data_IF_837055999924
#
_entry.id   IF_837055999924
#
_cell.length_a   1.000
_cell.length_b   1.000
_cell.length_c   1.000
_cell.angle_alpha   90.00
_cell.angle_beta   90.00
_cell.angle_gamma   90.00
#
_symmetry.space_group_name_H-M   'P 1'
#
loop_
_entity.id
_entity.type
_entity.pdbx_description
1 polymer ?
#
# COMPACT_ATOMS: atom_id res chain seq x y z
N UNK A 1 -12.88 10.25 29.81
CA UNK A 1 -13.26 9.13 28.86
C UNK A 1 -12.57 8.16 29.02
N UNK A 2 -12.53 6.76 29.23
CA UNK A 2 -11.28 5.77 29.29
C UNK A 2 -11.23 5.23 27.84
N UNK A 3 -10.05 5.01 27.22
CA UNK A 3 -10.01 3.80 26.00
C UNK A 3 -10.42 2.75 26.26
N UNK A 4 -11.17 2.54 24.79
CA UNK A 4 -11.85 1.09 24.81
C UNK A 4 -10.71 0.36 23.31
N UNK A 5 -10.74 -0.64 23.53
CA UNK A 5 -10.14 -1.55 22.06
C UNK A 5 -11.08 -2.44 21.81
N UNK A 6 -11.30 -2.43 20.87
CA UNK A 6 -11.95 -3.96 20.07
C UNK A 6 -11.32 -3.99 18.41
N UNK A 7 -11.85 -4.89 17.70
CA UNK A 7 -11.36 -5.04 16.03
C UNK A 7 -11.92 -3.85 15.50
N UNK A 8 -11.65 -4.00 14.24
CA UNK A 8 -13.02 -2.95 13.02
C UNK A 8 -13.95 -3.92 12.57
N UNK A 9 -14.81 -3.26 12.22
CA UNK A 9 -16.25 -3.84 11.35
C UNK A 9 -16.40 -3.17 10.26
N UNK A 10 -17.28 -3.66 9.54
CA UNK A 10 -17.62 -2.90 8.18
C UNK A 10 -18.17 -1.80 8.03
N UNK A 11 -18.65 -1.44 9.72
CA UNK A 11 -19.22 0.10 9.48
C UNK A 11 -17.96 1.30 9.63
N UNK A 12 -17.05 0.83 10.46
CA UNK A 12 -15.48 1.03 10.41
C UNK A 12 -14.79 1.79 9.39
N UNK A 13 -14.76 1.60 8.24
CA UNK A 13 -14.15 2.15 6.95
C UNK A 13 -13.71 3.60 7.07
N UNK A 14 -15.13 4.39 7.39
CA UNK A 14 -15.12 5.76 6.87
C UNK A 14 -13.99 6.26 8.21
N UNK A 15 -14.33 5.99 9.73
CA UNK A 15 -13.60 6.41 10.75
C UNK A 15 -12.73 6.14 10.60
N UNK A 16 -11.51 4.67 9.98
CA UNK A 16 -10.50 4.70 9.62
C UNK A 16 -10.02 5.39 8.63
N UNK A 17 -10.70 6.12 7.73
CA UNK A 17 -10.33 6.97 6.48
C UNK A 17 -9.99 8.28 7.32
N UNK A 18 -10.89 8.11 8.22
CA UNK A 18 -10.75 10.11 8.75
C UNK A 18 -9.17 10.12 9.58
N UNK A 19 -9.30 8.78 10.66
CA UNK A 19 -8.35 8.86 11.11
C UNK A 19 -6.90 8.79 10.69
N UNK A 20 -6.40 7.87 9.56
CA UNK A 20 -5.73 7.77 8.49
C UNK A 20 -4.92 8.92 8.11
N UNK A 21 -6.04 9.58 7.17
CA UNK A 21 -5.79 10.76 6.32
C UNK A 21 -5.53 11.88 7.41
N UNK A 22 -5.79 11.97 8.85
CA UNK A 22 -6.13 13.27 9.69
C UNK A 22 -4.26 12.76 10.30
N UNK A 23 -3.63 11.27 10.43
CA UNK A 23 -2.49 11.13 10.61
C UNK A 23 -1.66 11.27 9.90
N UNK A 24 -1.76 11.43 8.72
CA UNK A 24 -0.45 11.52 7.18
C UNK A 24 -0.44 12.75 7.12
N UNK A 25 -1.85 13.52 7.35
CA UNK A 25 -1.08 15.29 7.28
C UNK A 25 -0.78 15.66 8.50
N UNK A 26 -0.89 15.45 9.59
CA UNK A 26 0.57 15.98 10.87
C UNK A 26 1.52 15.74 10.67
N UNK A 27 1.73 14.48 9.55
CA UNK A 27 2.92 14.13 9.50
C UNK A 27 3.33 14.59 8.17
N UNK A 28 3.47 15.79 7.36
CA UNK A 28 3.63 17.04 6.15
C UNK A 28 3.21 15.44 5.35
N UNK A 29 1.99 14.33 4.97
CA UNK A 29 1.98 13.78 4.03
C UNK A 29 0.84 13.70 3.45
N UNK A 30 -0.41 14.19 3.20
CA UNK A 30 -1.60 14.38 3.28
C UNK A 30 -2.06 13.94 2.03
N UNK A 31 -2.85 12.71 2.65
CA UNK A 31 -3.68 11.54 1.71
C UNK A 31 -4.52 12.06 1.97
N UNK A 32 -5.70 11.58 0.77
CA UNK A 32 -7.17 11.65 0.73
C UNK A 32 -7.71 10.31 0.49
N UNK A 33 -7.60 8.92 1.23
CA UNK A 33 -8.27 7.72 1.07
C UNK A 33 -9.62 7.96 1.46
N UNK A 34 -10.59 7.54 0.79
CA UNK A 34 -11.64 7.21 1.14
C UNK A 34 -12.35 5.88 2.06
N UNK A 35 -13.09 5.34 2.95
CA UNK A 35 -13.65 4.16 3.66
C UNK A 35 -13.57 3.33 2.48
N UNK A 36 -14.46 3.78 1.21
CA UNK A 36 -14.74 2.68 0.34
C UNK A 36 -13.30 2.24 -0.51
N UNK A 37 -12.67 2.81 -0.63
CA UNK A 37 -10.81 2.48 -0.81
C UNK A 37 -10.14 1.53 -0.10
N UNK A 38 -10.64 2.00 1.48
CA UNK A 38 -9.87 0.75 1.86
C UNK A 38 -10.43 -0.68 1.95
N UNK A 39 -11.75 -0.41 1.71
CA UNK A 39 -12.71 -1.53 1.95
C UNK A 39 -12.21 -2.37 0.58
N UNK A 40 -11.95 -1.50 -0.49
CA UNK A 40 -11.42 -2.19 -2.08
C UNK A 40 -9.98 -2.95 -1.44
N UNK A 41 -9.19 -1.92 -0.65
CA UNK A 41 -7.23 -2.86 -0.79
C UNK A 41 -7.70 -3.66 0.25
N UNK A 42 -8.54 -3.76 1.40
CA UNK A 42 -8.77 -5.08 2.51
C UNK A 42 -9.29 -6.09 2.16
N UNK A 43 -10.09 -5.95 1.09
CA UNK A 43 -10.54 -7.50 0.34
C UNK A 43 -9.62 -7.83 -0.55
N UNK A 44 -8.51 -6.90 -1.54
CA UNK A 44 -7.88 -7.37 -2.32
C UNK A 44 -7.02 -8.22 -1.44
N UNK A 45 -6.41 -7.56 -0.51
CA UNK A 45 -5.39 -8.45 0.68
C UNK A 45 -5.91 -9.67 1.37
N UNK A 46 -7.26 -9.81 1.36
CA UNK A 46 -7.93 -10.84 2.18
C UNK A 46 -7.56 -10.24 4.00
N UNK A 47 -7.82 -9.25 4.18
CA UNK A 47 -7.84 -8.81 5.68
C UNK A 47 -9.59 -9.07 6.29
N UNK A 48 -9.30 -10.04 7.41
CA UNK A 48 -10.16 -10.41 8.06
C UNK A 48 -10.10 -9.17 9.35
N UNK A 49 -11.19 -8.20 9.44
CA UNK A 49 -11.49 -7.09 10.09
C UNK A 49 -11.00 -8.20 11.49
N UNK A 50 -11.78 -8.78 11.80
CA UNK A 50 -11.69 -9.07 13.75
C UNK A 50 -10.93 -9.79 13.72
N UNK A 51 -10.12 -10.47 12.97
CA UNK A 51 -8.63 -11.07 13.47
C UNK A 51 -7.36 -9.99 12.78
N UNK A 52 -7.12 -9.59 11.79
CA UNK A 52 -6.14 -8.73 11.41
C UNK A 52 -6.29 -7.67 12.21
N UNK A 53 -7.09 -6.66 12.53
CA UNK A 53 -7.22 -4.98 12.58
C UNK A 53 -7.45 -4.81 14.51
N UNK A 54 -6.90 -3.77 15.09
CA UNK A 54 -7.62 -3.20 16.40
C UNK A 54 -7.35 -1.97 16.22
N UNK A 55 -8.72 -1.40 16.69
CA UNK A 55 -9.44 -0.19 16.86
C UNK A 55 -8.98 0.24 18.49
N UNK A 56 -8.13 1.30 18.77
CA UNK A 56 -8.27 2.13 19.58
C UNK A 56 -9.39 3.14 19.93
N UNK A 57 -10.59 3.29 20.47
CA UNK A 57 -11.76 4.16 20.66
C UNK A 57 -11.55 5.23 22.03
N UNK A 58 -12.48 6.19 21.81
CA UNK A 58 -12.23 7.03 22.96
C UNK A 58 -13.63 7.37 22.63
N UNK A 59 -14.72 7.05 23.09
CA UNK A 59 -16.17 6.88 23.03
C UNK A 59 -16.64 6.46 21.90
N UNK A 60 -17.40 6.92 20.58
CA UNK A 60 -17.49 6.83 19.24
C UNK A 60 -16.42 6.95 18.21
N UNK A 61 -15.30 7.87 18.65
CA UNK A 61 -14.33 8.05 17.52
C UNK A 61 -13.22 7.51 17.81
N UNK A 62 -13.37 6.89 16.19
CA UNK A 62 -11.66 5.96 16.41
C UNK A 62 -10.09 6.61 16.84
N UNK A 63 -9.52 6.61 17.77
CA UNK A 63 -8.30 7.51 17.75
C UNK A 63 -7.03 7.10 17.47
N UNK A 64 -7.06 5.86 17.70
CA UNK A 64 -5.77 4.84 16.97
C UNK A 64 -6.28 3.15 16.13
N UNK A 65 -5.61 2.92 15.78
CA UNK A 65 -5.43 1.73 14.46
C UNK A 65 -4.06 1.08 14.54
N UNK A 66 -4.19 -0.35 14.57
CA UNK A 66 -3.23 -1.10 13.99
C UNK A 66 -4.09 -2.49 13.36
N UNK A 67 -3.66 -2.81 11.92
CA UNK A 67 -3.77 -4.09 11.01
C UNK A 67 -2.69 -4.32 10.53
N UNK A 68 -2.80 -5.49 9.87
CA UNK A 68 -1.52 -6.60 9.59
C UNK A 68 -2.01 -6.53 8.26
N UNK A 69 -0.97 -6.69 6.99
CA UNK A 69 -1.38 -7.17 6.12
C UNK A 69 -0.36 -8.48 5.48
N UNK A 70 -1.10 -9.66 5.04
CA UNK A 70 -0.40 -10.83 5.11
C UNK A 70 0.25 -11.15 3.85
N UNK A 71 1.37 -11.03 3.13
CA UNK A 71 1.59 -11.45 1.99
C UNK A 71 2.73 -12.67 1.85
N UNK A 72 1.43 -13.69 0.99
CA UNK A 72 2.59 -14.80 1.64
C UNK A 72 3.09 -14.87 -0.18
N UNK A 73 4.03 -16.45 0.44
CA UNK A 73 4.72 -16.21 -0.92
C UNK A 73 5.49 -17.52 -0.98
N UNK A 74 5.76 -18.63 -1.88
CA UNK A 74 6.88 -19.54 -2.04
C UNK A 74 7.94 -19.61 -2.91
N UNK A 75 8.35 -18.08 -3.48
CA UNK A 75 9.53 -17.90 -4.07
C UNK A 75 10.76 -17.47 -3.73
N UNK A 76 10.35 -16.26 -2.89
CA UNK A 76 11.45 -15.25 -2.28
C UNK A 76 11.56 -15.05 -1.06
N UNK A 77 10.41 -14.67 -0.17
CA UNK A 77 10.05 -14.41 0.86
C UNK A 77 8.67 -13.98 1.40
N UNK A 78 8.58 -14.18 2.27
CA UNK A 78 7.20 -14.16 2.84
C UNK A 78 6.52 -12.79 3.98
N UNK A 79 6.22 -12.25 4.09
CA UNK A 79 5.69 -10.95 4.76
C UNK A 79 4.51 -10.78 5.52
N UNK A 80 4.63 -10.70 6.41
CA UNK A 80 3.72 -9.71 7.49
C UNK A 80 3.89 -7.84 8.06
N UNK A 81 3.33 -6.98 7.37
CA UNK A 81 3.45 -5.97 7.31
C UNK A 81 2.20 -5.68 8.77
N UNK A 82 2.83 -4.65 9.34
CA UNK A 82 1.77 -3.99 10.38
C UNK A 82 2.09 -2.61 9.90
N UNK A 83 0.69 -2.20 9.84
CA UNK A 83 0.61 -0.76 9.74
C UNK A 83 -0.58 -0.10 10.60
N UNK A 84 -1.03 1.14 10.63
CA UNK A 84 -1.47 1.66 11.93
C UNK A 84 -0.98 3.61 12.11
N UNK A 85 -1.71 3.93 12.56
CA UNK A 85 -1.92 5.41 13.34
C UNK A 85 -2.52 5.52 15.03
N UNK A 86 -1.88 6.71 15.03
CA UNK A 86 -3.09 7.00 16.44
C UNK A 86 -3.11 8.60 16.07
N UNK A 87 -4.07 9.13 16.04
CA UNK A 87 -4.63 10.80 16.17
C UNK A 87 -3.98 11.25 16.88
N UNK A 88 -3.05 12.19 16.47
CA UNK A 88 -2.25 13.60 16.94
C UNK A 88 -2.60 13.68 18.11
N UNK A 89 -4.01 13.91 18.19
CA UNK A 89 -4.34 14.43 20.36
C UNK A 89 -4.24 13.31 20.91
N UNK A 90 -4.16 12.25 20.57
CA UNK A 90 -4.30 10.76 21.48
C UNK A 90 -2.49 10.18 21.59
N UNK A 91 -1.53 10.61 20.89
CA UNK A 91 -0.51 10.21 20.91
C UNK A 91 0.66 10.75 22.21
N UNK A 92 1.55 9.59 22.27
CA UNK A 92 2.32 9.76 23.98
C UNK A 92 1.36 8.75 25.11
N UNK A 93 0.46 8.22 24.76
CA UNK A 93 -0.70 7.79 25.96
C UNK A 93 -0.14 6.36 25.53
N UNK A 94 0.48 5.64 25.29
CA UNK A 94 1.33 4.46 24.89
C UNK A 94 -0.27 3.65 24.44
N UNK A 95 -0.87 3.83 23.03
CA UNK A 95 -1.87 3.29 22.50
C UNK A 95 -1.10 2.58 21.26
N UNK A 96 -0.27 3.16 20.97
CA UNK A 96 0.38 3.03 19.51
C UNK A 96 1.25 1.55 19.53
N UNK A 97 1.99 1.91 21.39
CA UNK A 97 2.73 0.67 21.66
C UNK A 97 1.63 -0.52 21.85
N UNK A 98 0.18 -0.42 22.32
CA UNK A 98 -0.21 -1.18 22.77
C UNK A 98 -0.76 -2.04 21.07
N UNK A 99 -1.46 -1.72 20.46
CA UNK A 99 -1.84 -1.78 19.01
C UNK A 99 -0.71 -2.30 17.99
N UNK A 100 0.64 -1.70 18.06
CA UNK A 100 1.74 -2.35 16.96
C UNK A 100 1.50 -3.60 18.20
N UNK A 101 1.94 -3.77 19.23
CA UNK A 101 1.97 -4.93 20.30
C UNK A 101 1.30 -6.01 19.64
N UNK A 102 0.00 -5.77 19.30
CA UNK A 102 -1.11 -6.60 19.13
C UNK A 102 -1.18 -7.06 17.62
N UNK A 103 -0.71 -6.03 16.37
CA UNK A 103 -0.22 -6.48 15.47
C UNK A 103 0.86 -7.12 15.11
N UNK A 104 2.04 -7.08 15.60
CA UNK A 104 3.13 -8.21 15.96
C UNK A 104 2.43 -9.12 16.01
N UNK A 105 2.04 -9.51 17.06
CA UNK A 105 1.67 -11.08 17.47
C UNK A 105 1.05 -11.46 16.52
N UNK A 106 0.06 -10.82 15.58
CA UNK A 106 -0.59 -11.67 14.52
C UNK A 106 0.46 -11.68 13.21
N UNK A 107 0.91 -10.96 12.83
CA UNK A 107 1.94 -10.87 12.19
C UNK A 107 2.48 -11.98 12.38
N UNK A 108 3.50 -12.43 13.27
CA UNK A 108 3.77 -13.36 13.86
C UNK A 108 3.41 -14.97 13.10
N UNK A 109 2.09 -14.70 13.93
CA UNK A 109 1.32 -15.69 14.15
C UNK A 109 1.00 -16.79 12.20
N UNK A 110 0.41 -15.67 11.55
CA UNK A 110 0.38 -15.80 10.08
C UNK A 110 1.34 -16.59 9.63
N UNK A 111 3.06 -15.67 9.87
CA UNK A 111 4.01 -16.34 9.09
C UNK A 111 4.77 -17.85 9.69
N UNK A 112 4.18 -18.13 11.06
CA UNK A 112 4.16 -19.20 11.59
C UNK A 112 3.36 -20.68 11.19
N UNK A 113 2.18 -19.93 10.81
CA UNK A 113 1.06 -20.85 10.05
C UNK A 113 1.39 -21.48 8.90
N UNK A 114 2.13 -20.50 8.62
CA UNK A 114 2.41 -20.84 6.83
C UNK A 114 3.71 -22.32 6.74
N UNK A 115 3.40 -22.81 5.81
CA UNK A 115 4.42 -23.96 5.51
C UNK A 115 5.44 -23.64 4.31
N UNK A 116 5.18 -22.11 3.79
CA UNK A 116 5.88 -21.71 3.05
C UNK A 116 7.89 -22.47 3.42
N UNK A 117 8.57 -22.32 2.46
CA UNK A 117 10.48 -22.33 3.13
C UNK A 117 11.08 -21.23 3.02
N UNK A 118 10.39 -20.33 2.60
CA UNK A 118 11.23 -18.74 2.13
C UNK A 118 11.64 -18.22 3.47
N UNK A 119 12.40 -17.51 3.29
CA UNK A 119 12.29 -16.62 4.50
C UNK A 119 11.27 -15.62 4.80
N UNK A 120 11.42 -15.04 6.01
CA UNK A 120 9.62 -14.80 6.66
C UNK A 120 10.18 -13.61 7.63
N UNK A 121 9.44 -12.38 7.36
CA UNK A 121 9.39 -10.94 7.84
C UNK A 121 8.62 -10.22 8.54
N UNK A 122 8.82 -10.00 9.69
CA UNK A 122 7.80 -8.88 9.83
C UNK A 122 8.28 -7.07 9.38
N UNK A 123 7.08 -6.73 8.84
CA UNK A 123 7.71 -5.32 8.42
C UNK A 123 6.49 -4.25 8.66
N UNK A 124 7.04 -3.13 9.38
CA UNK A 124 6.29 -1.56 9.10
C UNK A 124 6.98 -0.95 8.35
N UNK A 125 6.31 0.47 7.89
CA UNK A 125 6.77 1.71 7.67
C UNK A 125 6.10 2.91 7.99
N UNK A 126 7.14 3.62 7.84
CA UNK A 126 6.91 5.18 8.61
C UNK A 126 7.25 5.85 7.59
N UNK A 127 6.77 7.43 7.68
CA UNK A 127 7.19 8.56 6.98
C UNK A 127 8.90 9.00 7.88
N UNK A 128 9.76 9.67 7.55
CA UNK A 128 10.98 9.89 8.17
C UNK A 128 10.85 10.99 9.08
N UNK A 129 10.12 11.63 9.05
CA UNK A 129 9.20 12.55 9.58
C UNK A 129 8.70 11.83 10.95
N UNK A 130 7.95 11.20 10.77
CA UNK A 130 7.32 10.18 12.48
C UNK A 130 8.64 9.63 13.02
N UNK A 131 9.43 10.50 13.91
CA UNK A 131 10.43 9.80 14.63
C UNK A 131 9.89 9.01 15.50
N UNK A 132 9.04 9.34 16.28
CA UNK A 132 7.59 8.38 17.04
C UNK A 132 7.97 7.18 17.00
N UNK A 133 7.23 6.87 15.82
CA UNK A 133 6.88 5.47 15.22
C UNK A 133 8.04 4.45 14.81
N UNK A 134 9.36 5.11 14.49
CA UNK A 134 10.40 5.02 14.33
C UNK A 134 11.00 4.02 15.54
N UNK A 135 10.65 5.16 16.82
CA UNK A 135 11.56 4.74 17.86
C UNK A 135 10.56 3.68 18.73
N UNK A 136 9.50 3.54 18.53
CA UNK A 136 8.53 2.42 18.42
C UNK A 136 8.51 1.02 18.34
N UNK A 137 9.18 1.19 16.42
CA UNK A 137 9.90 -0.20 15.90
C UNK A 137 10.54 -0.68 16.14
N UNK A 138 12.24 0.24 16.79
CA UNK A 138 12.76 0.00 17.27
C UNK A 138 13.47 -0.62 18.28
N UNK A 139 12.04 -0.39 19.40
CA UNK A 139 11.98 -0.80 20.79
C UNK A 139 11.36 -2.15 20.88
N UNK A 140 10.59 -2.65 19.71
CA UNK A 140 10.20 -3.31 19.11
C UNK A 140 11.33 -4.96 18.52
N UNK A 141 12.13 -4.31 18.06
CA UNK A 141 13.43 -4.89 17.51
C UNK A 141 13.28 -4.85 16.18
N UNK A 142 13.16 -4.09 15.66
CA UNK A 142 12.95 -4.03 14.52
C UNK A 142 14.10 -2.55 13.86
N UNK A 143 14.28 -2.94 12.74
CA UNK A 143 15.49 -2.48 12.38
C UNK A 143 15.75 -1.53 10.70
N UNK A 144 15.66 -0.16 10.24
CA UNK A 144 15.71 -0.20 9.11
C UNK A 144 16.36 -0.86 8.15
N UNK A 145 15.81 -1.08 7.22
CA UNK A 145 15.85 -2.31 6.10
C UNK A 145 16.13 -1.59 4.77
N UNK A 146 15.28 -0.59 4.42
CA UNK A 146 15.31 0.16 2.87
C UNK A 146 14.21 1.50 3.40
N UNK A 147 15.09 2.29 2.14
CA UNK A 147 13.80 3.47 2.25
C UNK A 147 13.91 3.86 0.67
N UNK A 148 12.10 4.60 0.76
CA UNK A 148 11.52 4.56 -0.56
C UNK A 148 11.85 6.06 -0.91
N UNK A 149 11.55 6.57 -1.86
CA UNK A 149 10.98 7.84 -1.99
C UNK A 149 9.98 8.33 -2.66
N UNK A 150 9.30 9.13 -2.44
CA UNK A 150 8.15 9.58 -3.50
C UNK A 150 8.69 10.93 -4.37
N UNK A 151 8.50 10.84 -5.76
CA UNK A 151 9.15 11.30 -6.85
C UNK A 151 8.19 12.67 -7.43
N UNK A 152 7.80 13.72 -7.27
CA UNK A 152 6.92 14.15 -8.26
C UNK A 152 7.87 15.22 -9.21
N UNK A 153 6.86 15.58 -10.28
CA UNK A 153 7.11 16.38 -11.05
C UNK A 153 6.19 16.96 -11.84
N UNK A 154 6.42 18.27 -12.02
CA UNK A 154 5.41 19.26 -12.91
C UNK A 154 5.14 18.59 -14.44
N UNK A 155 4.66 19.22 -14.90
CA UNK A 155 3.96 18.67 -16.32
C UNK A 155 3.76 20.06 -17.43
N UNK A 156 5.02 21.31 -16.68
CA UNK A 156 4.62 22.34 -17.36
C UNK A 156 5.27 22.40 -18.96
N UNK A 157 6.57 21.71 -18.47
CA UNK A 157 7.62 21.37 -19.24
C UNK A 157 8.28 19.94 -18.90
N UNK A 158 7.22 19.16 -19.83
CA UNK A 158 7.10 17.61 -20.39
C UNK A 158 8.56 17.54 -21.79
N UNK A 159 9.35 16.92 -21.52
CA UNK A 159 10.27 16.47 -22.39
C UNK A 159 9.29 15.35 -23.46
N UNK A 160 9.79 15.66 -24.38
CA UNK A 160 9.24 14.49 -25.79
C UNK A 160 10.11 13.41 -25.46
N UNK A 161 8.87 12.40 -25.61
CA UNK A 161 9.27 11.20 -25.69
C UNK A 161 10.11 10.99 -26.62
N UNK A 162 11.48 10.33 -26.38
CA UNK A 162 12.45 9.97 -27.15
C UNK A 162 11.51 8.23 -27.89
N UNK A 163 12.44 7.86 -29.34
CA UNK A 163 11.77 7.07 -29.80
C UNK A 163 12.32 5.69 -29.58
N UNK A 164 12.53 4.68 -29.33
CA UNK A 164 13.33 3.80 -29.35
C UNK A 164 12.77 2.81 -30.31
N UNK A 165 14.11 2.25 -30.82
CA UNK A 165 14.00 1.62 -32.60
C UNK A 165 12.66 0.00 -31.96
N UNK A 166 12.42 -0.53 -32.81
CA UNK A 166 11.68 -1.90 -32.28
C UNK A 166 10.83 -1.47 -31.36
N UNK A 167 10.60 -0.13 -30.86
CA UNK A 167 9.42 -0.59 -30.02
C UNK A 167 8.57 0.47 -29.79
N UNK A 168 6.95 0.13 -30.04
CA UNK A 168 6.14 0.95 -30.15
C UNK A 168 5.07 1.08 -28.51
N UNK A 169 4.78 2.38 -28.10
CA UNK A 169 4.31 2.33 -27.14
C UNK A 169 2.15 2.98 -27.53
N UNK A 170 1.91 1.60 -26.96
CA UNK A 170 0.79 1.51 -27.13
C UNK A 170 -0.64 1.84 -25.51
N UNK A 171 -1.48 2.29 -26.26
CA UNK A 171 -2.97 1.96 -24.91
C UNK A 171 -2.97 0.67 -24.85
N UNK A 172 -3.35 0.89 -22.99
CA UNK A 172 -3.37 -0.35 -22.19
C UNK A 172 -4.58 -1.44 -23.43
N UNK A 173 -4.76 -2.33 -23.05
CA UNK A 173 -5.57 -2.87 -23.41
C UNK A 173 -5.69 -4.22 -22.76
N UNK A 174 -6.83 -4.16 -22.15
CA UNK A 174 -7.88 -5.10 -21.28
C UNK A 174 -7.41 -6.86 -21.76
N UNK A 175 -7.53 -7.23 -22.85
CA UNK A 175 -7.72 -8.12 -23.26
C UNK A 175 -6.02 -8.96 -23.19
N UNK A 176 -5.47 -8.18 -22.72
CA UNK A 176 -3.58 -8.10 -22.80
C UNK A 176 -2.79 -8.24 -21.29
N UNK A 177 -4.27 -8.54 -20.16
CA UNK A 177 -3.72 -8.29 -18.84
C UNK A 177 -3.11 -9.33 -18.17
N UNK A 178 -3.34 -10.77 -19.04
CA UNK A 178 -2.78 -11.73 -18.35
C UNK A 178 -1.27 -11.48 -18.84
N UNK A 179 -1.11 -11.38 -20.02
CA UNK A 179 0.68 -10.83 -20.75
C UNK A 179 1.05 -9.83 -20.12
N UNK A 180 0.52 -8.71 -19.59
CA UNK A 180 0.92 -7.79 -18.71
C UNK A 180 1.21 -8.27 -17.66
N UNK A 181 0.69 -8.96 -17.03
CA UNK A 181 0.48 -9.64 -15.52
C UNK A 181 2.24 -10.52 -15.71
N UNK A 182 2.20 -11.50 -16.29
CA UNK A 182 3.46 -11.91 -16.62
C UNK A 182 4.83 -11.36 -17.16
N UNK A 183 4.69 -9.94 -17.47
CA UNK A 183 5.85 -8.66 -17.42
C UNK A 183 6.20 -8.24 -16.37
N UNK A 184 4.77 -8.02 -15.63
CA UNK A 184 5.06 -7.36 -14.35
C UNK A 184 5.94 -8.25 -13.48
N UNK A 185 5.42 -9.87 -13.44
CA UNK A 185 6.21 -10.39 -12.62
C UNK A 185 7.26 -10.62 -13.10
N UNK A 186 7.83 -11.31 -14.72
CA UNK A 186 9.80 -10.97 -14.51
C UNK A 186 10.36 -9.80 -13.96
N UNK A 187 9.31 -8.71 -14.34
CA UNK A 187 10.47 -6.95 -14.18
C UNK A 187 10.60 -7.02 -12.67
N UNK A 188 9.72 -7.46 -12.10
CA UNK A 188 9.94 -7.48 -10.63
C UNK A 188 10.63 -8.73 -10.01
N UNK A 189 11.61 -9.50 -10.58
CA UNK A 189 12.36 -10.56 -10.11
C UNK A 189 12.89 -10.32 -9.64
N UNK A 190 14.07 -9.31 -9.57
CA UNK A 190 14.69 -8.77 -9.08
C UNK A 190 14.32 -7.12 -7.61
N UNK A 191 13.26 -6.83 -8.15
CA UNK A 191 13.05 -5.75 -7.28
C UNK A 191 12.66 -6.06 -5.80
N UNK A 192 13.39 -5.16 -4.68
CA UNK A 192 13.69 -5.64 -3.43
C UNK A 192 11.71 -5.43 -2.45
N UNK A 193 11.47 -6.81 -2.00
CA UNK A 193 10.71 -6.73 -0.93
C UNK A 193 9.36 -7.05 -2.33
N UNK A 194 9.58 -6.96 -3.53
CA UNK A 194 8.53 -7.59 -4.86
C UNK A 194 7.95 -9.34 -4.39
N UNK A 195 6.70 -9.40 -4.65
CA UNK A 195 6.29 -10.73 -4.95
C UNK A 195 5.57 -11.03 -5.85
N UNK A 196 5.76 -12.04 -6.61
CA UNK A 196 4.75 -12.23 -7.58
C UNK A 196 3.42 -12.09 -7.62
N UNK A 197 2.59 -11.41 -7.91
CA UNK A 197 1.08 -11.19 -8.12
C UNK A 197 0.36 -11.96 -8.67
N UNK A 198 -0.49 -12.66 -8.35
CA UNK A 198 -1.81 -13.43 -8.50
C UNK A 198 -2.71 -13.01 -9.69
N UNK A 199 -3.45 -13.80 -10.91
CA UNK A 199 -4.51 -13.26 -11.36
C UNK A 199 -5.78 -12.55 -10.84
N UNK A 200 -5.79 -12.69 -9.46
CA UNK A 200 -6.95 -12.19 -9.09
C UNK A 200 -6.47 -10.62 -8.57
N UNK A 201 -5.22 -11.19 -7.87
CA UNK A 201 -4.36 -9.80 -7.40
C UNK A 201 -4.16 -8.57 -8.03
N UNK A 202 -3.78 -9.37 -9.33
CA UNK A 202 -3.69 -8.45 -10.48
C UNK A 202 -4.88 -7.66 -11.36
N UNK A 203 -5.84 -8.52 -11.76
CA UNK A 203 -6.67 -7.95 -11.80
C UNK A 203 -7.47 -6.51 -10.96
N UNK A 204 -7.66 -6.83 -9.20
CA UNK A 204 -8.04 -6.12 -8.31
C UNK A 204 -7.40 -4.80 -8.76
N UNK A 205 -5.76 -4.74 -8.96
CA UNK A 205 -4.88 -3.86 -9.01
C UNK A 205 -5.25 -3.03 -10.17
N UNK A 206 -5.34 -3.68 -11.27
CA UNK A 206 -5.52 -3.01 -12.56
C UNK A 206 -7.24 -2.24 -12.74
N UNK A 207 -8.38 -3.05 -11.87
CA UNK A 207 -9.16 -2.53 -12.19
C UNK A 207 -10.05 -1.89 -10.65
N UNK A 208 -9.37 -1.53 -9.68
CA UNK A 208 -9.73 -1.06 -8.42
C UNK A 208 -9.80 0.59 -8.62
N UNK A 209 -10.30 0.99 -7.76
CA UNK A 209 -10.82 2.45 -7.69
C UNK A 209 -9.43 3.43 -7.97
N UNK A 210 -9.54 5.02 -8.66
CA UNK A 210 -8.22 5.23 -8.95
C UNK A 210 -7.47 4.77 -10.20
N UNK A 211 -7.43 3.82 -11.06
CA UNK A 211 -7.05 3.40 -12.53
C UNK A 211 -7.46 4.13 -13.32
N UNK A 212 -6.66 4.17 -14.13
CA UNK A 212 -6.47 5.05 -15.17
C UNK A 212 -5.95 4.50 -16.39
N UNK A 213 -6.50 3.43 -17.04
CA UNK A 213 -6.23 2.18 -17.84
C UNK A 213 -6.42 3.39 -19.38
N UNK A 214 -6.86 4.29 -19.37
CA UNK A 214 -6.89 5.33 -20.39
C UNK A 214 -5.68 6.42 -20.35
N UNK A 215 -4.74 6.01 -19.08
CA UNK A 215 -3.32 6.97 -19.15
C UNK A 215 -2.20 6.10 -18.98
N UNK A 216 -2.54 4.65 -19.06
CA UNK A 216 -1.62 3.16 -19.00
C UNK A 216 -1.41 2.77 -20.35
N UNK A 217 0.02 2.31 -20.19
CA UNK A 217 0.81 1.76 -21.95
C UNK A 217 1.19 0.50 -21.54
N UNK A 218 1.38 -0.20 -22.71
CA UNK A 218 2.28 -0.72 -23.29
C UNK A 218 3.52 -0.54 -24.35
N UNK A 219 4.72 -1.10 -23.61
CA UNK A 219 5.71 -0.88 -24.71
C UNK A 219 5.72 -2.38 -25.27
N UNK A 220 5.80 -2.32 -26.59
CA UNK A 220 5.41 -3.79 -27.35
C UNK A 220 6.63 -3.68 -28.43
N UNK A 221 7.03 -4.55 -28.79
CA UNK A 221 8.29 -5.14 -29.31
C UNK A 221 8.15 -5.99 -31.22
N UNK A 222 9.15 -5.96 -31.62
CA UNK A 222 8.77 -6.25 -33.00
C UNK A 222 7.74 -7.32 -33.40
N UNK A 223 7.51 -8.23 -32.41
CA UNK A 223 7.45 -9.77 -32.36
C UNK A 223 5.98 -9.54 -31.85
N UNK A 224 5.18 -8.07 -31.61
CA UNK A 224 3.93 -7.75 -30.92
C UNK A 224 3.57 -8.38 -29.42
N UNK A 225 5.00 -8.77 -28.73
CA UNK A 225 4.98 -9.13 -27.57
C UNK A 225 5.36 -7.62 -26.50
N UNK A 226 4.39 -7.74 -25.54
CA UNK A 226 4.44 -6.63 -24.34
C UNK A 226 6.20 -7.07 -23.90
N UNK A 227 6.64 -5.46 -23.83
CA UNK A 227 8.26 -5.89 -23.19
C UNK A 227 8.57 -4.99 -22.01
N UNK A 228 7.02 -4.05 -21.93
CA UNK A 228 7.15 -3.18 -20.52
C UNK A 228 5.94 -2.80 -20.50
N UNK A 229 5.86 -1.73 -19.51
CA UNK A 229 4.28 -0.89 -18.92
C UNK A 229 4.71 -0.10 -18.44
N UNK A 230 3.71 0.91 -18.44
CA UNK A 230 3.66 2.18 -17.57
C UNK A 230 1.83 1.90 -16.73
N UNK A 231 1.59 1.90 -15.58
CA UNK A 231 0.21 1.65 -15.47
C UNK A 231 -0.03 2.95 -14.27
N UNK A 232 -0.88 3.70 -14.46
CA UNK A 232 -1.37 5.02 -13.81
C UNK A 232 -2.52 4.93 -12.97
N UNK A 233 -2.16 5.69 -12.00
CA UNK A 233 -3.66 5.95 -10.98
C UNK A 233 -3.98 7.42 -10.71
N UNK A 234 -5.23 8.22 -10.53
CA UNK A 234 -5.83 8.64 -10.55
C UNK A 234 -6.62 9.21 -9.05
N UNK A 235 -6.70 9.75 -8.21
CA UNK A 235 -7.39 10.31 -6.83
C UNK A 235 -8.06 11.43 -6.98
N UNK A 236 -8.71 12.10 -7.26
CA UNK A 236 -9.54 13.27 -7.78
C UNK A 236 -9.49 13.77 -6.19
N UNK A 237 -9.95 12.99 -5.21
CA UNK A 237 -9.78 13.71 -3.99
C UNK A 237 -8.33 14.35 -3.39
N UNK A 238 -7.61 14.01 -3.68
CA UNK A 238 -5.92 14.03 -3.31
C UNK A 238 -6.06 15.81 -4.31
N UNK A 239 -6.73 15.78 -5.07
CA UNK A 239 -6.28 17.34 -5.77
C UNK A 239 -6.58 18.16 -4.91
N UNK A 240 -7.18 18.34 -4.09
CA UNK A 240 -7.56 19.90 -2.75
C UNK A 240 -6.48 19.81 -2.02
N UNK A 241 -5.86 18.36 -1.43
CA UNK A 241 -5.06 18.34 -0.49
C UNK A 241 -3.77 18.48 -0.88
N UNK A 242 -3.12 17.92 -2.38
CA UNK A 242 -2.29 18.62 -2.60
C UNK A 242 -2.04 19.99 -3.35
N UNK A 243 -2.54 20.59 -3.69
CA UNK A 243 -2.69 21.74 -4.08
C UNK A 243 -2.59 21.89 -5.92
N UNK A 244 -3.04 20.95 -6.59
CA UNK A 244 -3.58 20.45 -7.75
C UNK A 244 -3.78 19.39 -8.66
N UNK A 245 -4.07 18.91 -9.59
CA UNK A 245 -4.57 17.96 -10.41
C UNK A 245 -2.73 17.12 -10.50
N UNK A 246 -3.25 15.87 -9.87
CA UNK A 246 -2.10 14.95 -10.05
C UNK A 246 -2.57 13.87 -10.22
N UNK A 247 -2.10 13.00 -11.04
CA UNK A 247 -1.95 11.48 -11.60
C UNK A 247 -0.69 10.64 -10.96
N UNK A 248 -0.53 9.65 -10.32
CA UNK A 248 0.56 8.58 -10.20
C UNK A 248 0.76 7.74 -11.23
N UNK A 249 1.97 7.34 -11.58
CA UNK A 249 2.68 6.14 -11.61
C UNK A 249 2.99 5.22 -10.83
N UNK A 250 1.84 4.63 -11.49
CA UNK A 250 1.94 3.56 -9.98
C UNK A 250 3.08 2.35 -10.08
N UNK A 251 2.76 1.98 -11.20
CA UNK A 251 3.44 0.92 -11.93
C UNK A 251 4.47 0.93 -12.91
N UNK A 252 5.25 0.75 -12.88
CA UNK A 252 6.33 0.49 -14.21
C UNK A 252 7.32 -0.75 -13.95
N UNK A 253 7.35 -1.33 -15.24
CA UNK A 253 8.11 -2.59 -14.97
C UNK A 253 8.51 -3.29 -17.00
#
# INVERSE_FOLDING_TARGET
>A
MTISFRPLSDADYDALAELLNEASAAEGHPVAQSGAEFREEFASFGIDLSAHTFGAWHGESLVGVAYVVHVPSETRHEVSYVFGAVSPGFRGRGIGRRLFGEGLVVAERLLRASSSPVPKFVRAEAWQTNSTAMRLFERAGLRPARYFADLRRSLVDVPKPLPIEGVRVVPWDVSRNDEALEVKNLAFLDHWGSVSMTPDWWKSHTTGIGSRLDLSFFAVGPDDKIVGYAFSRRFPDDDSLLGGKFAWVDNVG
#
